data_IF_088358042314
#
_entry.id   IF_088358042314
#
_cell.length_a   1.000
_cell.length_b   1.000
_cell.length_c   1.000
_cell.angle_alpha   90.00
_cell.angle_beta   90.00
_cell.angle_gamma   90.00
#
_symmetry.space_group_name_H-M   'P 1'
#
loop_
_entity.id
_entity.type
_entity.pdbx_description
1 polymer ?
#
# COMPACT_ATOMS: atom_id res chain seq x y z
N UNK A 1 37.98 32.34 -31.07
CA UNK A 1 37.61 30.86 -31.40
C UNK A 1 37.33 30.06 -30.22
N UNK A 2 36.14 30.22 -29.75
CA UNK A 2 35.27 29.48 -28.31
C UNK A 2 35.00 28.78 -28.31
N UNK A 3 35.63 27.58 -27.63
CA UNK A 3 34.71 26.26 -28.15
C UNK A 3 33.82 25.77 -27.32
N UNK A 4 32.67 26.01 -27.31
CA UNK A 4 31.18 25.45 -26.50
C UNK A 4 31.31 24.34 -26.37
N UNK A 5 32.23 23.74 -25.24
CA UNK A 5 32.20 22.37 -25.04
C UNK A 5 30.72 22.09 -24.39
N UNK A 6 29.66 21.68 -25.21
CA UNK A 6 28.38 20.73 -24.84
C UNK A 6 28.72 19.41 -23.79
N UNK A 7 28.30 20.15 -22.93
CA UNK A 7 28.01 18.84 -21.69
C UNK A 7 27.13 18.10 -22.31
N UNK A 8 27.34 16.91 -22.76
CA UNK A 8 26.21 15.84 -23.27
C UNK A 8 26.15 14.62 -21.97
N UNK A 9 25.06 15.49 -21.22
CA UNK A 9 24.00 14.76 -20.21
C UNK A 9 24.09 13.32 -21.04
N UNK A 10 23.87 12.15 -20.48
CA UNK A 10 23.81 10.66 -20.76
C UNK A 10 21.86 10.63 -20.39
N UNK A 11 21.44 10.62 -21.25
CA UNK A 11 19.53 10.02 -21.35
C UNK A 11 19.73 8.60 -20.36
N UNK A 12 19.92 8.91 -19.19
CA UNK A 12 20.25 7.91 -17.96
C UNK A 12 20.20 8.17 -16.79
N UNK A 13 19.95 9.15 -16.70
CA UNK A 13 20.03 9.90 -15.19
C UNK A 13 18.75 10.04 -14.27
N UNK A 14 17.36 9.80 -15.39
CA UNK A 14 16.83 10.53 -15.05
C UNK A 14 15.58 9.67 -13.57
N UNK A 15 15.70 8.11 -13.34
CA UNK A 15 15.22 7.44 -12.51
C UNK A 15 15.73 7.68 -11.10
N UNK A 16 16.68 8.08 -10.95
CA UNK A 16 17.67 8.39 -9.66
C UNK A 16 16.98 9.97 -8.92
N UNK A 17 16.22 10.67 -9.21
CA UNK A 17 16.29 12.20 -9.03
C UNK A 17 14.91 12.45 -8.66
N UNK A 18 13.89 11.32 -8.55
CA UNK A 18 12.63 11.85 -8.06
C UNK A 18 12.43 11.17 -6.46
N UNK A 19 11.59 12.12 -5.92
CA UNK A 19 11.64 11.95 -3.93
C UNK A 19 10.79 10.94 -4.26
N UNK A 20 10.67 9.47 -3.51
CA UNK A 20 9.79 8.15 -3.37
C UNK A 20 8.02 8.92 -2.79
N UNK A 21 7.77 8.52 -3.59
CA UNK A 21 5.79 8.43 -3.90
C UNK A 21 5.42 7.94 -1.70
N UNK A 22 4.40 8.34 -1.43
CA UNK A 22 4.11 8.31 0.34
C UNK A 22 4.18 6.40 -0.20
N UNK A 23 3.54 6.10 -1.24
CA UNK A 23 3.14 4.76 -1.30
C UNK A 23 4.49 3.84 -1.41
N UNK A 24 5.42 4.41 -2.07
CA UNK A 24 6.68 3.57 -2.02
C UNK A 24 7.07 3.48 -0.86
N UNK A 25 6.98 4.76 -0.15
CA UNK A 25 7.88 4.71 1.37
C UNK A 25 7.21 3.77 2.18
N UNK A 26 5.66 3.74 2.12
CA UNK A 26 5.14 2.92 2.72
C UNK A 26 5.40 0.94 2.84
N UNK A 27 5.17 0.99 1.25
CA UNK A 27 5.69 -0.30 0.82
C UNK A 27 6.25 -1.03 1.23
N UNK A 28 8.13 -0.02 1.19
CA UNK A 28 9.54 -0.21 1.85
C UNK A 28 9.36 -0.34 3.35
N UNK A 29 8.54 0.21 4.07
CA UNK A 29 8.41 0.21 5.30
C UNK A 29 7.63 -1.32 6.14
N UNK A 30 6.63 -1.96 4.73
CA UNK A 30 5.76 -2.37 5.53
C UNK A 30 6.64 -4.23 4.55
N UNK A 31 7.48 -4.34 3.49
CA UNK A 31 8.26 -5.07 3.41
C UNK A 31 9.08 -5.55 4.15
N UNK A 32 9.83 -4.87 4.87
CA UNK A 32 10.76 -4.54 6.07
C UNK A 32 10.11 -4.81 7.38
N UNK A 33 9.08 -4.89 7.82
CA UNK A 33 8.46 -4.86 8.81
C UNK A 33 8.18 -6.92 9.65
N UNK A 34 7.84 -7.64 10.49
CA UNK A 34 8.24 -8.53 11.06
C UNK A 34 7.06 -9.31 10.67
N UNK A 35 7.05 -10.15 9.90
CA UNK A 35 5.69 -11.12 9.64
C UNK A 35 6.51 -13.02 9.99
N UNK A 36 5.35 -13.39 10.81
CA UNK A 36 5.05 -14.80 11.52
C UNK A 36 4.93 -15.76 10.20
N UNK A 37 5.66 -16.67 9.77
CA UNK A 37 5.85 -18.10 9.02
C UNK A 37 5.75 -19.23 9.97
N UNK A 38 4.98 -20.13 9.12
CA UNK A 38 5.18 -21.76 9.72
C UNK A 38 5.67 -22.76 8.53
N UNK A 39 7.44 -23.00 8.90
CA UNK A 39 7.82 -24.09 7.81
C UNK A 39 7.03 -25.06 7.24
N UNK A 40 6.82 -25.10 5.90
CA UNK A 40 6.02 -26.51 5.88
C UNK A 40 7.26 -27.49 5.43
N UNK A 41 8.30 -27.71 5.29
CA UNK A 41 9.52 -28.02 4.83
C UNK A 41 10.71 -27.81 5.78
N UNK A 42 11.70 -28.44 5.89
CA UNK A 42 13.31 -27.63 6.44
C UNK A 42 13.92 -27.34 5.24
N UNK A 43 14.74 -26.29 5.96
CA UNK A 43 15.36 -24.83 5.10
C UNK A 43 16.59 -24.89 5.74
N UNK A 44 17.45 -25.11 4.68
CA UNK A 44 18.87 -25.08 5.37
C UNK A 44 19.40 -23.79 5.66
N UNK A 45 20.64 -23.71 6.24
CA UNK A 45 21.68 -22.97 6.59
C UNK A 45 21.85 -21.77 5.28
N UNK A 46 21.51 -20.96 5.31
CA UNK A 46 21.68 -19.91 3.94
C UNK A 46 22.00 -18.93 3.89
N UNK A 47 23.31 -18.36 3.69
CA UNK A 47 23.86 -16.91 3.86
C UNK A 47 23.37 -16.37 2.33
N UNK A 48 22.84 -14.97 3.07
CA UNK A 48 22.50 -14.23 1.92
C UNK A 48 22.73 -12.67 2.23
N UNK A 49 24.36 -12.35 1.42
CA UNK A 49 25.18 -11.05 1.73
C UNK A 49 25.68 -11.08 3.27
N UNK A 50 25.29 -10.01 4.12
CA UNK A 50 25.37 -10.16 5.64
C UNK A 50 24.67 -10.64 6.65
N UNK A 51 23.39 -11.20 5.83
CA UNK A 51 22.50 -12.11 6.80
C UNK A 51 22.59 -13.46 6.43
N UNK A 52 22.39 -14.31 7.84
CA UNK A 52 21.79 -15.73 7.69
C UNK A 52 20.74 -16.21 7.97
N UNK A 53 20.02 -16.99 6.72
CA UNK A 53 18.89 -17.33 7.41
C UNK A 53 18.56 -18.97 7.73
N UNK A 54 17.63 -19.75 8.70
CA UNK A 54 17.84 -20.88 8.83
C UNK A 54 19.13 -21.19 9.79
N UNK A 55 19.45 -22.58 10.06
CA UNK A 55 18.71 -24.01 9.37
C UNK A 55 17.15 -23.75 10.43
N UNK A 56 16.13 -23.65 9.74
CA UNK A 56 14.72 -23.96 9.93
C UNK A 56 14.43 -25.37 10.05
N UNK A 57 13.24 -26.10 11.35
CA UNK A 57 12.37 -27.03 10.82
C UNK A 57 11.40 -27.12 10.32
N UNK A 58 10.98 -27.77 10.22
CA UNK A 58 9.52 -28.66 9.71
C UNK A 58 8.52 -28.00 10.75
N UNK A 59 7.60 -27.26 10.42
CA UNK A 59 6.85 -27.19 11.43
C UNK A 59 7.01 -25.18 12.50
N UNK A 60 8.44 -25.65 11.94
CA UNK A 60 8.82 -24.27 12.92
C UNK A 60 8.04 -22.82 13.12
N UNK A 61 7.72 -22.18 13.94
CA UNK A 61 7.54 -21.00 13.32
C UNK A 61 8.37 -20.26 13.65
N UNK A 62 9.18 -18.93 12.50
CA UNK A 62 9.58 -17.89 12.90
C UNK A 62 9.06 -16.89 12.17
N UNK A 63 9.91 -15.66 12.75
CA UNK A 63 9.50 -14.72 12.47
C UNK A 63 10.68 -13.66 11.52
N UNK A 64 10.26 -13.44 10.66
CA UNK A 64 11.44 -12.94 9.47
C UNK A 64 10.72 -11.27 8.71
N UNK A 65 11.78 -10.67 8.18
CA UNK A 65 10.89 -9.49 7.41
C UNK A 65 9.92 -10.09 6.38
N UNK A 66 9.07 -9.14 6.63
CA UNK A 66 7.87 -9.73 5.31
C UNK A 66 8.46 -10.40 3.66
N UNK A 67 9.47 -9.35 3.02
CA UNK A 67 9.72 -9.90 1.95
C UNK A 67 10.48 -10.88 2.22
N UNK A 68 11.18 -11.28 2.71
CA UNK A 68 11.95 -12.71 3.01
C UNK A 68 10.98 -14.12 3.54
N UNK A 69 9.93 -13.53 4.19
CA UNK A 69 8.46 -14.47 4.20
C UNK A 69 7.98 -15.01 3.34
N UNK A 70 7.46 -13.94 2.36
CA UNK A 70 6.92 -13.81 0.85
C UNK A 70 7.62 -14.98 0.63
N UNK A 71 9.13 -14.61 -0.07
CA UNK A 71 10.13 -15.56 -0.73
C UNK A 71 9.91 -17.41 -0.38
N UNK A 72 10.21 -16.85 0.61
CA UNK A 72 9.96 -18.50 1.28
C UNK A 72 8.50 -18.99 0.88
N UNK A 73 7.17 -18.41 1.17
CA UNK A 73 6.45 -18.95 0.84
C UNK A 73 6.24 -19.06 -0.53
N UNK A 74 6.30 -18.42 -1.02
CA UNK A 74 6.02 -18.35 -2.93
C UNK A 74 7.25 -19.64 -3.56
N UNK A 75 8.39 -19.64 -2.52
CA UNK A 75 9.23 -21.25 -3.09
C UNK A 75 8.76 -22.62 -2.04
N UNK A 76 6.95 -22.50 -1.46
CA UNK A 76 6.76 -23.39 -1.05
C UNK A 76 7.44 -24.15 0.21
N UNK A 77 8.02 -23.05 1.19
CA UNK A 77 8.75 -23.44 1.90
C UNK A 77 8.05 -23.32 3.51
N UNK A 78 7.36 -21.99 3.23
CA UNK A 78 6.34 -21.84 4.44
C UNK A 78 5.35 -21.44 3.78
N UNK A 79 4.48 -21.25 4.95
CA UNK A 79 2.81 -20.44 5.43
C UNK A 79 2.67 -19.29 5.94
N UNK A 80 2.26 -18.55 5.37
CA UNK A 80 1.89 -17.23 6.57
C UNK A 80 1.13 -18.33 7.36
N UNK A 81 0.22 -17.18 8.39
CA UNK A 81 -0.96 -17.23 9.40
C UNK A 81 -1.98 -16.62 8.38
N UNK A 82 -3.28 -17.19 7.86
CA UNK A 82 -4.30 -16.83 7.25
C UNK A 82 -4.99 -15.51 8.22
N UNK A 83 -4.89 -15.40 8.98
CA UNK A 83 -5.29 -14.07 9.26
C UNK A 83 -4.20 -12.60 9.47
N UNK A 84 -3.26 -12.90 9.03
CA UNK A 84 -2.37 -12.19 7.95
C UNK A 84 -2.57 -11.22 6.80
N UNK A 85 -2.90 -12.45 6.24
CA UNK A 85 -3.00 -12.12 4.48
C UNK A 85 -4.59 -11.26 4.06
N UNK A 86 -4.66 -10.45 3.31
CA UNK A 86 -5.63 -10.01 2.26
C UNK A 86 -5.48 -11.10 1.35
N UNK A 87 -7.34 -11.95 1.41
CA UNK A 87 -7.61 -12.48 0.69
C UNK A 87 -9.12 -11.77 0.04
N UNK A 88 -9.36 -12.48 -0.89
CA UNK A 88 -10.46 -12.09 -2.09
C UNK A 88 -11.69 -11.93 -1.30
N UNK A 89 -11.99 -12.85 0.04
CA UNK A 89 -12.86 -13.27 0.69
C UNK A 89 -13.13 -11.77 1.37
N UNK A 90 -11.54 -11.30 2.37
CA UNK A 90 -11.71 -10.41 3.30
C UNK A 90 -11.76 -8.77 2.27
N UNK A 91 -11.60 -8.65 1.38
CA UNK A 91 -11.37 -7.83 0.00
C UNK A 91 -12.93 -7.30 -0.08
N UNK A 92 -13.44 -8.52 -0.29
CA UNK A 92 -15.32 -8.79 -0.47
C UNK A 92 -15.87 -8.05 0.94
N UNK A 93 -15.66 -8.34 2.07
CA UNK A 93 -16.13 -8.08 3.58
C UNK A 93 -15.67 -6.69 3.36
N UNK A 94 -14.60 -5.92 3.03
CA UNK A 94 -14.28 -4.79 3.30
C UNK A 94 -14.70 -3.83 1.90
N UNK A 95 -15.29 -4.24 0.98
CA UNK A 95 -16.22 -3.61 -0.15
C UNK A 95 -17.51 -3.21 0.87
N UNK A 96 -18.07 -4.44 1.33
CA UNK A 96 -19.38 -4.57 1.83
C UNK A 96 -19.23 -3.41 3.13
N UNK A 97 -18.68 -3.01 3.63
CA UNK A 97 -18.64 -2.28 4.84
C UNK A 97 -18.36 -0.73 4.60
N UNK A 98 -17.84 -0.72 3.41
CA UNK A 98 -17.67 0.60 2.83
C UNK A 98 -18.82 0.79 2.04
N UNK A 99 -19.56 0.26 1.51
CA UNK A 99 -20.97 0.50 0.82
C UNK A 99 -22.18 0.36 1.19
N UNK A 100 -21.64 0.08 2.84
CA UNK A 100 -23.27 0.65 3.88
C UNK A 100 -23.77 2.41 3.87
N UNK A 101 -25.01 1.99 3.57
CA UNK A 101 -25.80 3.24 3.51
C UNK A 101 -25.62 4.14 5.13
N UNK A 102 -25.71 5.79 5.02
CA UNK A 102 -25.88 6.07 6.25
C UNK A 102 -24.87 6.30 6.61
N UNK A 103 -23.42 5.65 6.83
CA UNK A 103 -21.88 6.09 7.25
C UNK A 103 -21.72 7.17 6.67
N UNK A 104 -21.47 8.66 7.64
CA UNK A 104 -20.61 9.56 6.82
C UNK A 104 -19.29 9.21 7.30
N UNK A 105 -18.97 8.53 8.72
CA UNK A 105 -17.69 7.79 9.21
C UNK A 105 -16.68 7.09 7.74
N UNK A 106 -15.95 7.09 7.83
CA UNK A 106 -14.95 6.56 6.84
C UNK A 106 -14.49 5.02 8.11
N UNK A 107 -15.12 3.76 7.87
CA UNK A 107 -14.62 2.45 8.35
C UNK A 107 -13.17 2.48 8.65
N UNK A 108 -12.89 2.09 9.60
CA UNK A 108 -10.54 1.93 9.77
C UNK A 108 -10.50 0.74 9.30
N UNK A 109 -9.53 0.91 8.49
CA UNK A 109 -8.90 0.16 8.03
C UNK A 109 -7.38 -0.62 8.26
N UNK A 110 -7.02 -1.39 8.81
CA UNK A 110 -6.03 -2.08 8.69
C UNK A 110 -4.71 -1.11 7.77
N UNK A 111 -3.78 -0.92 9.02
CA UNK A 111 -2.65 0.12 8.14
C UNK A 111 -2.11 -0.33 6.89
N UNK A 112 -2.06 -1.94 6.92
CA UNK A 112 -1.31 -2.50 6.23
C UNK A 112 -2.61 -2.58 4.49
N UNK A 113 -3.46 -2.38 4.81
CA UNK A 113 -4.67 -2.79 3.80
C UNK A 113 -3.86 -2.32 1.83
N UNK A 114 -3.95 -1.25 2.39
CA UNK A 114 -3.23 -1.10 0.54
C UNK A 114 -1.66 -1.56 0.03
N UNK A 115 -0.94 -1.89 1.17
CA UNK A 115 -0.03 -3.08 1.06
C UNK A 115 -0.30 -3.63 0.29
N UNK A 116 -1.30 -4.56 1.14
CA UNK A 116 -1.54 -6.33 0.60
C UNK A 116 -2.30 -6.22 -0.15
N UNK A 117 -3.05 -5.38 -0.78
CA UNK A 117 -3.72 -4.97 -2.01
C UNK A 117 -3.24 -4.60 -3.33
N UNK A 118 -2.05 -4.32 -3.05
CA UNK A 118 -1.32 -4.15 -3.96
C UNK A 118 -0.57 -5.63 -4.65
N UNK A 119 -0.33 -6.49 -3.64
CA UNK A 119 0.03 -7.52 -3.37
C UNK A 119 -0.40 -8.71 -3.91
N UNK A 120 -2.13 -8.87 -3.35
CA UNK A 120 -2.79 -9.49 -3.70
C UNK A 120 -3.15 -9.66 -5.20
N UNK A 121 -3.24 -8.13 -5.85
CA UNK A 121 -3.72 -8.20 -6.94
C UNK A 121 -2.33 -8.43 -7.84
N UNK A 122 -1.14 -8.41 -7.31
CA UNK A 122 0.26 -8.50 -8.12
C UNK A 122 0.11 -10.39 -8.38
N UNK A 123 -0.31 -11.27 -6.92
CA UNK A 123 -0.17 -12.07 -6.65
C UNK A 123 -1.12 -12.91 -7.89
N UNK A 124 -2.45 -12.48 -7.95
CA UNK A 124 -3.68 -12.94 -9.40
C UNK A 124 -3.42 -12.26 -10.46
N UNK A 125 -2.82 -11.04 -10.78
CA UNK A 125 -1.96 -10.99 -11.97
C UNK A 125 -0.89 -12.64 -12.37
N UNK A 126 -0.24 -12.90 -11.70
CA UNK A 126 0.74 -13.42 -11.80
C UNK A 126 0.56 -15.38 -12.00
N UNK A 127 -0.87 -15.36 -11.65
CA UNK A 127 -1.70 -16.33 -11.76
C UNK A 127 -2.34 -16.52 -12.95
N UNK A 128 -3.04 -15.54 -13.10
CA UNK A 128 -3.48 -15.71 -14.59
C UNK A 128 -3.09 -15.78 -15.50
N UNK A 129 -1.41 -15.07 -15.67
CA UNK A 129 -1.04 -15.19 -16.78
C UNK A 129 -0.19 -16.48 -16.87
N UNK A 130 -0.32 -17.29 -15.75
CA UNK A 130 -0.44 -19.35 -15.90
C UNK A 130 -1.34 -19.53 -16.20
N UNK A 131 -2.47 -19.67 -15.88
CA UNK A 131 -3.81 -19.76 -15.87
C UNK A 131 -4.61 -18.83 -15.94
N UNK A 132 -5.78 -18.96 -17.35
CA UNK A 132 -6.88 -17.94 -17.59
C UNK A 132 -7.73 -18.67 -16.68
N UNK A 133 -8.06 -19.30 -16.37
CA UNK A 133 -9.35 -19.99 -15.78
C UNK A 133 -9.38 -19.09 -14.33
N UNK A 134 -7.82 -18.57 -13.97
CA UNK A 134 -8.06 -17.13 -12.71
C UNK A 134 -8.16 -15.40 -13.27
N UNK A 135 -8.47 -15.49 -14.12
CA UNK A 135 -9.06 -14.18 -14.90
C UNK A 135 -9.83 -13.80 -14.06
N UNK A 136 -11.22 -14.31 -13.40
CA UNK A 136 -12.34 -14.22 -12.70
C UNK A 136 -11.94 -13.92 -11.57
N UNK A 137 -10.75 -14.30 -10.90
CA UNK A 137 -10.23 -13.68 -9.61
C UNK A 137 -9.83 -12.41 -9.46
N UNK A 138 -9.39 -12.00 -10.65
CA UNK A 138 -7.94 -10.98 -11.01
C UNK A 138 -8.99 -9.88 -11.59
N UNK A 139 -10.21 -9.72 -12.15
CA UNK A 139 -11.32 -8.90 -12.21
C UNK A 139 -12.24 -9.01 -11.11
N UNK A 140 -13.01 -9.56 -10.41
CA UNK A 140 -12.90 -9.73 -9.22
C UNK A 140 -12.47 -8.44 -8.11
N UNK A 141 -10.92 -8.52 -8.13
CA UNK A 141 -10.24 -7.98 -7.30
C UNK A 141 -9.96 -6.87 -7.64
N UNK A 142 -10.32 -6.41 -9.11
CA UNK A 142 -10.32 -5.12 -9.29
C UNK A 142 -11.43 -4.19 -9.57
N UNK A 143 -12.06 -5.02 -9.84
CA UNK A 143 -13.21 -4.02 -9.56
C UNK A 143 -13.59 -3.91 -8.02
N UNK A 144 -13.65 -4.66 -7.06
CA UNK A 144 -13.57 -4.09 -5.65
C UNK A 144 -13.19 -3.21 -5.04
N UNK A 145 -11.41 -3.53 -5.61
CA UNK A 145 -10.61 -2.60 -5.09
C UNK A 145 -11.38 -0.78 -5.55
N UNK A 146 -10.84 -1.09 -7.00
CA UNK A 146 -11.54 0.25 -7.50
C UNK A 146 -12.96 1.05 -7.07
N UNK A 147 -13.83 0.29 -6.42
CA UNK A 147 -14.73 0.69 -5.84
C UNK A 147 -14.41 0.93 -4.50
N UNK A 148 -13.98 0.51 -3.33
CA UNK A 148 -13.21 0.91 -2.46
C UNK A 148 -12.37 2.09 -2.55
N UNK A 149 -11.80 2.22 -3.62
CA UNK A 149 -10.75 3.46 -3.55
C UNK A 149 -11.54 4.68 -3.89
N UNK A 150 -12.50 4.37 -4.86
CA UNK A 150 -13.37 5.56 -5.41
C UNK A 150 -14.57 6.19 -4.31
N UNK A 151 -15.02 5.14 -3.12
CA UNK A 151 -15.59 5.24 -2.27
C UNK A 151 -14.83 6.34 -0.89
N UNK A 152 -13.83 5.95 -0.99
CA UNK A 152 -12.66 6.62 0.14
C UNK A 152 -12.43 8.39 -0.53
N UNK A 153 -12.14 8.07 -1.67
CA UNK A 153 -11.08 9.15 -2.29
C UNK A 153 -12.47 10.51 -2.01
N UNK A 154 -14.03 10.02 -2.49
CA UNK A 154 -14.84 10.79 -2.51
C UNK A 154 -15.30 11.49 -0.97
N UNK A 155 -15.24 10.33 0.25
CA UNK A 155 -15.20 10.39 1.54
C UNK A 155 -14.00 11.46 1.97
N UNK A 156 -12.57 11.59 1.39
CA UNK A 156 -11.43 12.32 1.84
C UNK A 156 -11.68 13.46 1.26
N UNK A 157 -11.87 13.90 0.19
CA UNK A 157 -12.30 14.73 -0.57
C UNK A 157 -13.21 15.64 0.21
N UNK A 158 -14.55 15.27 0.42
CA UNK A 158 -15.22 15.97 0.89
C UNK A 158 -15.22 16.59 2.61
N UNK A 159 -13.94 15.55 3.48
CA UNK A 159 -13.64 16.15 4.46
C UNK A 159 -12.27 16.75 4.22
N UNK A 160 -11.65 16.97 3.28
CA UNK A 160 -10.31 17.78 3.24
C UNK A 160 -11.42 19.64 2.87
N UNK A 161 -12.64 19.10 2.45
CA UNK A 161 -13.35 20.31 1.90
C UNK A 161 -13.85 21.07 3.04
N UNK A 162 -14.74 20.16 3.93
CA UNK A 162 -15.11 20.97 4.95
C UNK A 162 -14.95 21.98 6.44
N UNK A 163 -13.57 21.76 6.05
CA UNK A 163 -12.67 22.36 7.46
C UNK A 163 -12.28 22.28 8.74
N UNK A 164 -12.91 21.11 8.80
CA UNK A 164 -13.28 20.86 10.10
C UNK A 164 -11.92 19.71 10.15
N UNK A 165 -10.88 20.55 11.59
CA UNK A 165 -9.91 20.15 11.69
C UNK A 165 -10.16 19.07 13.41
N UNK A 166 -10.42 17.47 13.23
CA UNK A 166 -10.11 17.03 14.22
C UNK A 166 -9.50 15.31 13.98
N UNK A 167 -8.68 15.57 15.05
CA UNK A 167 -7.79 13.99 15.22
C UNK A 167 -8.74 12.70 15.37
N UNK A 168 -9.63 13.19 15.91
CA UNK A 168 -10.71 11.93 15.33
C UNK A 168 -11.50 11.53 14.05
N UNK A 169 -11.46 12.34 13.64
CA UNK A 169 -11.92 12.63 11.78
C UNK A 169 -10.54 11.22 10.98
N UNK A 170 -9.56 11.99 10.89
CA UNK A 170 -8.27 11.47 10.51
C UNK A 170 -7.50 10.16 11.28
N UNK A 171 -8.25 9.61 12.22
CA UNK A 171 -7.75 8.44 12.88
C UNK A 171 -8.23 6.85 12.39
N UNK A 172 -9.06 7.33 11.41
CA UNK A 172 -9.44 5.64 10.36
C UNK A 172 -9.16 5.52 9.03
N UNK A 173 -8.42 6.76 8.62
CA UNK A 173 -7.03 6.92 7.56
C UNK A 173 -6.30 6.07 7.76
N UNK A 174 -5.80 5.48 6.14
CA UNK A 174 -4.29 5.09 6.54
C UNK A 174 -3.23 6.11 5.79
N UNK A 175 -2.21 5.56 6.01
CA UNK A 175 -1.01 6.46 5.70
C UNK A 175 -1.24 7.21 4.72
N UNK A 176 -1.12 6.55 3.52
CA UNK A 176 -1.30 7.03 2.39
C UNK A 176 -2.68 7.91 2.18
N UNK A 177 -3.54 7.55 2.56
CA UNK A 177 -4.51 8.16 2.77
C UNK A 177 -4.95 9.86 3.41
N UNK A 178 -4.26 9.94 4.66
CA UNK A 178 -3.69 10.98 5.47
C UNK A 178 -2.92 11.94 4.41
N UNK A 179 -1.98 11.22 4.07
CA UNK A 179 -1.05 12.21 2.48
C UNK A 179 -2.20 12.83 1.62
N UNK A 180 -3.62 12.04 1.28
CA UNK A 180 -4.08 12.32 0.83
C UNK A 180 -5.23 13.53 0.56
N UNK A 181 -5.10 13.42 2.05
CA UNK A 181 -6.13 14.09 2.82
C UNK A 181 -5.57 16.00 3.22
N UNK A 182 -4.58 15.73 3.10
CA UNK A 182 -3.77 16.61 3.69
C UNK A 182 -3.42 17.52 2.35
N UNK A 183 -2.67 16.95 0.99
CA UNK A 183 -3.31 17.42 -0.20
C UNK A 183 -4.46 18.00 -0.67
N UNK A 184 -5.35 17.41 -0.52
CA UNK A 184 -6.70 18.28 -1.05
C UNK A 184 -6.79 19.52 -0.05
N UNK A 185 -6.74 19.22 1.50
CA UNK A 185 -6.86 20.34 2.22
C UNK A 185 -6.31 21.63 1.87
N UNK A 186 -4.88 21.50 1.39
CA UNK A 186 -3.64 22.45 1.29
C UNK A 186 -4.46 23.23 0.50
N UNK A 187 -4.43 22.70 -0.71
CA UNK A 187 -5.43 22.94 -2.34
C UNK A 187 -6.63 23.47 -1.46
N UNK A 188 -7.56 23.12 -0.88
CA UNK A 188 -9.01 23.75 -0.51
C UNK A 188 -8.33 25.38 -0.07
N UNK A 189 -7.82 25.42 1.02
CA UNK A 189 -7.74 26.44 1.91
C UNK A 189 -6.63 27.46 1.42
N UNK A 190 -5.89 26.92 0.32
CA UNK A 190 -5.08 28.33 -0.31
C UNK A 190 -6.20 28.76 -1.69
N UNK A 191 -6.35 27.93 -2.03
CA UNK A 191 -8.04 27.97 -3.05
C UNK A 191 -9.02 29.17 -2.34
N UNK A 192 -9.24 29.25 -1.07
CA UNK A 192 -10.33 29.87 -0.26
C UNK A 192 -9.77 31.36 0.03
N UNK A 193 -8.33 31.09 0.47
CA UNK A 193 -7.30 31.92 0.93
C UNK A 193 -7.04 33.33 -0.11
N UNK A 194 -7.19 32.76 -1.81
CA UNK A 194 -7.17 33.25 -2.91
C UNK A 194 -8.31 34.71 -3.14
N UNK A 195 -9.23 33.69 -3.09
CA UNK A 195 -10.43 34.29 -2.92
C UNK A 195 -11.09 35.20 -2.14
N UNK A 196 -10.94 35.18 -0.69
CA UNK A 196 -11.07 35.39 0.30
C UNK A 196 -10.33 36.74 1.00
N UNK A 197 -8.97 36.63 0.52
CA UNK A 197 -8.17 37.36 1.10
C UNK A 197 -7.40 37.30 2.22
N UNK A 198 -6.61 37.77 2.88
CA UNK A 198 -6.16 37.69 4.38
C UNK A 198 -7.17 38.12 5.42
N UNK A 199 -8.27 37.68 5.81
CA UNK A 199 -9.15 37.66 6.68
C UNK A 199 -7.90 38.22 7.74
N UNK A 200 -7.87 39.75 7.93
CA UNK A 200 -7.38 40.64 8.69
C UNK A 200 -8.34 40.27 10.05
N UNK A 201 -8.31 38.81 10.88
CA UNK A 201 -8.57 39.07 12.64
C UNK A 201 -8.41 39.98 13.23
N UNK A 202 -9.45 40.92 13.29
CA UNK A 202 -9.23 41.66 14.40
C UNK A 202 -9.69 41.46 15.51
#
# INVERSE_FOLDING_TARGET
MELTFGLVIPRGASKLEREPSIVEIVDTEFENSPSRITLLREFPETRIGDRTLGPYRMGQEVELSLWTAQHLVQMGYARFKDEEQLTLNTLSTTHYKETLPGSRQIPKLPRTFYFQLRRLIKELKGLEAKDRTKARDLDKALALSRDIVNIRVKKIASLGASGEQTTEVTANLTVEEQALYEKVRENVESWKKDILGRESTS
#
